data_IF_217161533126
#
_entry.id   IF_217161533126
#
_cell.length_a   1.000
_cell.length_b   1.000
_cell.length_c   1.000
_cell.angle_alpha   90.00
_cell.angle_beta   90.00
_cell.angle_gamma   90.00
#
_symmetry.space_group_name_H-M   'P 1'
#
loop_
_entity.id
_entity.type
_entity.pdbx_description
1 polymer ?
#
# COMPACT_ATOMS: atom_id res chain seq x y z
N UNK A 1 -10.60 4.00 -13.90
CA UNK A 1 -11.06 4.60 -12.73
C UNK A 1 -12.26 4.40 -12.45
N UNK A 2 -13.56 3.67 -11.64
CA UNK A 2 -14.57 2.94 -11.73
C UNK A 2 -15.63 4.00 -11.55
N UNK A 3 -16.21 4.63 -12.64
CA UNK A 3 -17.53 4.98 -13.01
C UNK A 3 -18.23 5.28 -11.62
N UNK A 4 -18.59 6.67 -11.63
CA UNK A 4 -19.11 7.34 -10.33
C UNK A 4 -20.91 7.63 -10.54
N UNK A 5 -21.62 7.78 -9.47
CA UNK A 5 -22.87 7.90 -9.43
C UNK A 5 -22.91 9.69 -10.45
N UNK A 6 -21.90 10.75 -10.09
CA UNK A 6 -22.00 12.15 -10.31
C UNK A 6 -21.63 11.95 -12.18
N UNK A 7 -21.14 10.60 -12.71
CA UNK A 7 -20.68 10.38 -14.09
C UNK A 7 -21.46 9.96 -14.93
N UNK A 8 -22.51 9.41 -14.45
CA UNK A 8 -23.68 9.02 -15.42
C UNK A 8 -24.17 10.25 -16.23
N UNK A 9 -25.10 11.44 -16.34
CA UNK A 9 -25.29 12.33 -16.53
C UNK A 9 -24.60 12.61 -18.08
N UNK A 10 -22.98 12.55 -17.28
CA UNK A 10 -22.11 13.36 -18.11
C UNK A 10 -21.53 12.50 -19.33
N UNK A 11 -22.04 10.62 -19.24
CA UNK A 11 -21.99 9.76 -20.25
C UNK A 11 -22.67 10.13 -21.77
N UNK A 12 -21.83 10.30 -22.66
CA UNK A 12 -22.49 10.38 -24.09
C UNK A 12 -24.16 9.68 -24.29
N UNK A 13 -25.07 10.66 -24.54
CA UNK A 13 -26.11 10.18 -24.78
C UNK A 13 -27.24 9.77 -23.28
N UNK A 14 -26.32 10.22 -22.29
CA UNK A 14 -27.45 10.24 -21.06
C UNK A 14 -27.27 11.78 -20.38
N UNK A 15 -27.54 12.30 -21.12
CA UNK A 15 -27.16 14.19 -20.73
C UNK A 15 -28.79 14.63 -20.33
N UNK A 16 -29.85 13.84 -20.49
CA UNK A 16 -31.00 13.76 -20.22
C UNK A 16 -31.41 13.14 -18.72
N UNK A 17 -30.26 13.09 -17.92
CA UNK A 17 -30.34 12.02 -16.87
C UNK A 17 -30.02 13.36 -15.83
N UNK A 18 -30.66 13.55 -14.52
CA UNK A 18 -30.49 14.56 -13.55
C UNK A 18 -30.32 14.13 -12.36
N UNK A 19 -29.28 14.44 -11.63
CA UNK A 19 -28.98 14.59 -10.38
C UNK A 19 -29.70 15.62 -9.68
N UNK A 20 -30.84 14.40 -8.73
CA UNK A 20 -31.26 15.61 -8.26
C UNK A 20 -31.55 15.24 -6.38
N UNK A 21 -30.57 15.03 -5.64
CA UNK A 21 -30.26 14.72 -4.67
C UNK A 21 -28.87 13.79 -4.22
N UNK A 22 -28.64 14.38 -2.66
CA UNK A 22 -27.35 13.22 -2.28
C UNK A 22 -25.88 13.72 -3.04
N UNK A 23 -26.20 14.53 -3.34
CA UNK A 23 -24.20 15.27 -4.35
C UNK A 23 -22.99 15.05 -3.44
N UNK A 24 -22.99 15.08 -1.60
CA UNK A 24 -22.02 14.21 -1.12
C UNK A 24 -21.64 13.16 -1.55
N UNK A 25 -22.67 11.87 -1.62
CA UNK A 25 -22.76 10.91 -1.90
C UNK A 25 -22.35 10.45 -3.50
N UNK A 26 -22.22 12.16 -4.33
CA UNK A 26 -22.13 11.36 -6.07
C UNK A 26 -20.64 11.05 -6.61
N UNK A 27 -19.64 10.78 -5.70
CA UNK A 27 -18.32 9.94 -5.84
C UNK A 27 -18.38 8.80 -5.79
N UNK A 28 -19.70 8.34 -5.57
CA UNK A 28 -19.86 6.26 -5.23
C UNK A 28 -19.49 5.58 -6.09
N UNK A 29 -19.05 4.76 -6.28
CA UNK A 29 -18.34 4.14 -7.56
C UNK A 29 -19.83 3.37 -7.59
N UNK A 30 -19.85 3.07 -9.38
CA UNK A 30 -20.99 2.34 -9.65
C UNK A 30 -20.33 1.22 -10.26
N UNK A 31 -20.55 -0.27 -9.96
CA UNK A 31 -20.33 -0.90 -10.45
C UNK A 31 -21.59 -1.69 -11.28
N UNK A 32 -22.42 -1.93 -11.52
CA UNK A 32 -23.27 -2.53 -12.27
C UNK A 32 -25.01 -1.94 -12.23
N UNK A 33 -25.36 -1.27 -13.66
CA UNK A 33 -27.28 -1.47 -13.06
C UNK A 33 -28.05 -2.67 -12.98
N UNK A 34 -28.69 -2.00 -11.86
CA UNK A 34 -29.80 -3.38 -11.80
C UNK A 34 -31.38 -2.75 -12.38
N UNK A 35 -32.03 -3.42 -12.30
CA UNK A 35 -33.47 -2.73 -12.95
C UNK A 35 -34.02 -3.61 -11.41
N UNK A 36 -34.81 -2.77 -10.64
CA UNK A 36 -35.23 -3.31 -9.17
C UNK A 36 -37.17 -3.12 -10.13
N UNK A 37 -37.52 -4.51 -9.95
CA UNK A 37 -39.09 -4.92 -10.56
C UNK A 37 -39.66 -5.00 -8.95
N UNK A 38 -38.80 -5.58 -7.79
CA UNK A 38 -39.68 -5.28 -6.46
C UNK A 38 -40.42 -4.61 -5.54
N UNK A 39 -41.13 -4.83 -4.54
CA UNK A 39 -41.03 -4.03 -3.53
C UNK A 39 -39.95 -3.70 -2.54
N UNK A 40 -39.30 -4.43 -2.07
CA UNK A 40 -37.63 -4.74 -1.76
C UNK A 40 -36.65 -4.95 -2.79
N UNK A 41 -35.82 -3.91 -2.43
CA UNK A 41 -34.10 -4.53 -3.14
C UNK A 41 -33.09 -5.36 -1.88
N UNK A 42 -33.44 -5.41 -0.93
CA UNK A 42 -32.55 -5.87 0.36
C UNK A 42 -31.72 -7.15 -0.45
N UNK A 43 -32.67 -7.89 -0.76
CA UNK A 43 -32.61 -9.85 -1.05
C UNK A 43 -31.45 -9.76 -2.78
N UNK A 44 -31.55 -8.84 -3.65
CA UNK A 44 -31.53 -9.12 -4.60
C UNK A 44 -29.96 -8.23 -4.95
N UNK A 45 -29.46 -6.96 -3.99
CA UNK A 45 -28.12 -6.27 -3.97
C UNK A 45 -26.89 -6.85 -3.52
N UNK A 46 -25.42 -6.30 -3.93
CA UNK A 46 -24.85 -6.78 -2.86
C UNK A 46 -23.56 -5.66 -2.86
N UNK A 47 -24.03 -4.47 -2.82
CA UNK A 47 -23.51 -3.11 -3.28
C UNK A 47 -22.53 -2.48 -4.37
N UNK A 48 -23.08 -1.61 -4.45
CA UNK A 48 -22.25 -0.72 -5.44
C UNK A 48 -23.36 -0.65 -6.67
N UNK A 49 -24.34 -1.51 -6.85
CA UNK A 49 -25.27 -1.38 -8.02
C UNK A 49 -25.64 0.38 -8.18
N UNK A 50 -26.00 0.74 -9.37
CA UNK A 50 -27.02 1.50 -9.65
C UNK A 50 -28.42 1.09 -9.83
N UNK A 51 -28.91 1.35 -8.93
CA UNK A 51 -30.80 0.42 -8.98
C UNK A 51 -32.07 1.23 -9.65
N UNK A 52 -32.03 1.20 -10.55
CA UNK A 52 -33.43 1.95 -11.44
C UNK A 52 -34.42 1.19 -10.96
N UNK A 53 -35.77 2.20 -10.38
CA UNK A 53 -37.15 1.51 -10.34
C UNK A 53 -37.51 2.49 -10.94
N UNK A 54 -38.62 1.54 -11.95
CA UNK A 54 -39.71 1.54 -12.25
C UNK A 54 -41.16 1.77 -11.62
N UNK A 55 -42.13 2.42 -12.21
CA UNK A 55 -43.19 1.97 -11.58
C UNK A 55 -44.38 0.91 -12.61
N UNK A 56 -43.70 0.51 -13.56
CA UNK A 56 -44.42 -0.73 -14.64
C UNK A 56 -45.41 -1.86 -14.43
N UNK A 57 -44.58 -2.35 -13.25
CA UNK A 57 -44.88 -3.77 -12.69
C UNK A 57 -45.45 -3.81 -11.28
N UNK A 58 -44.94 -2.47 -10.50
CA UNK A 58 -45.24 -2.26 -9.15
C UNK A 58 -45.45 -0.50 -8.59
N UNK A 59 -46.90 0.08 -8.46
CA UNK A 59 -46.74 1.32 -8.30
C UNK A 59 -46.32 1.43 -6.88
N UNK A 60 -45.39 3.05 -7.24
CA UNK A 60 -44.17 3.38 -6.20
C UNK A 60 -44.86 4.40 -6.01
N UNK A 61 -45.77 4.28 -4.33
CA UNK A 61 -45.94 5.79 -3.36
C UNK A 61 -44.67 5.99 -2.78
N UNK A 62 -44.40 7.69 -1.88
CA UNK A 62 -43.36 8.08 -1.20
C UNK A 62 -42.61 7.14 -0.28
N UNK A 63 -43.50 6.40 0.34
CA UNK A 63 -43.28 5.69 1.44
C UNK A 63 -42.67 4.33 0.80
N UNK A 64 -42.86 3.58 -0.22
CA UNK A 64 -41.77 2.70 -0.70
C UNK A 64 -40.80 3.52 -1.50
N UNK A 65 -40.45 4.37 -1.76
CA UNK A 65 -39.30 5.27 -2.54
C UNK A 65 -38.73 5.44 -1.28
N UNK A 66 -39.32 6.05 0.11
CA UNK A 66 -38.27 6.21 1.09
C UNK A 66 -37.83 5.10 1.69
N UNK A 67 -38.43 3.77 1.51
CA UNK A 67 -37.74 2.17 1.97
C UNK A 67 -36.52 1.91 1.56
N UNK A 68 -36.79 2.05 0.03
CA UNK A 68 -35.88 1.47 -0.89
C UNK A 68 -34.52 2.55 -0.53
N UNK A 69 -34.67 3.94 -0.46
CA UNK A 69 -33.27 4.57 -0.09
C UNK A 69 -32.63 4.24 1.31
N UNK A 70 -33.64 4.15 2.34
CA UNK A 70 -32.82 3.10 3.16
C UNK A 70 -32.31 1.65 3.12
N UNK A 71 -32.94 1.03 2.25
CA UNK A 71 -32.61 -0.31 2.24
C UNK A 71 -30.99 0.13 1.43
N UNK A 72 -31.14 0.69 -0.08
CA UNK A 72 -29.95 1.37 -0.21
C UNK A 72 -28.87 1.49 -0.40
N UNK A 73 -29.08 2.22 1.33
CA UNK A 73 -27.72 2.69 2.35
C UNK A 73 -27.30 1.56 2.56
N UNK A 74 -28.16 0.96 3.70
CA UNK A 74 -27.88 -0.06 4.34
C UNK A 74 -26.98 -1.04 3.69
N UNK A 75 -27.24 -1.59 2.25
CA UNK A 75 -26.54 -2.57 1.85
C UNK A 75 -25.63 -1.91 0.36
N UNK A 76 -25.16 -0.75 0.59
CA UNK A 76 -24.25 0.14 -0.01
C UNK A 76 -24.47 0.23 -1.30
N UNK A 77 -25.55 0.50 -1.90
CA UNK A 77 -25.86 0.28 -3.67
C UNK A 77 -25.12 1.94 -2.83
N UNK A 78 -24.35 1.79 -4.66
CA UNK A 78 -24.10 3.37 -5.47
C UNK A 78 -25.04 4.45 -5.23
N UNK A 79 -26.28 4.27 -5.94
CA UNK A 79 -27.19 5.11 -6.18
C UNK A 79 -28.75 4.75 -6.69
N UNK A 80 -29.57 5.75 -6.36
CA UNK A 80 -31.05 5.29 -7.18
C UNK A 80 -31.53 5.70 -8.48
N UNK A 81 -31.44 5.33 -9.40
CA UNK A 81 -32.46 5.97 -10.77
C UNK A 81 -33.73 5.85 -10.69
N UNK A 82 -34.78 6.68 -10.50
CA UNK A 82 -36.00 6.83 -10.68
C UNK A 82 -36.63 7.36 -12.03
N UNK A 83 -37.69 6.53 -12.90
CA UNK A 83 -37.89 6.52 -13.93
C UNK A 83 -38.97 7.30 -14.12
N UNK A 84 -39.08 8.72 -14.27
CA UNK A 84 -39.88 9.79 -14.06
C UNK A 84 -40.86 10.10 -15.37
N UNK A 85 -42.29 10.06 -15.70
CA UNK A 85 -42.87 10.37 -16.82
C UNK A 85 -44.54 9.89 -16.41
N UNK A 86 -45.81 10.73 -17.35
CA UNK A 86 -47.02 10.73 -17.13
C UNK A 86 -47.79 9.53 -16.28
N UNK A 87 -47.10 7.88 -17.09
CA UNK A 87 -47.64 6.63 -16.63
C UNK A 87 -47.42 6.26 -15.36
N UNK A 88 -46.58 6.13 -15.01
CA UNK A 88 -45.95 5.10 -13.76
C UNK A 88 -45.68 6.16 -12.57
N UNK A 89 -44.76 7.14 -12.79
CA UNK A 89 -44.09 8.54 -11.66
C UNK A 89 -44.17 9.35 -12.65
N UNK A 90 -45.06 10.47 -11.94
CA UNK A 90 -45.13 11.66 -13.05
C UNK A 90 -43.93 12.42 -12.12
N UNK A 91 -43.63 12.21 -10.75
CA UNK A 91 -42.40 13.68 -10.32
C UNK A 91 -41.93 12.70 -9.45
N UNK A 92 -40.62 13.22 -9.07
CA UNK A 92 -40.08 12.29 -7.44
C UNK A 92 -40.31 13.24 -6.20
N UNK A 93 -40.98 12.50 -5.52
CA UNK A 93 -42.05 13.32 -4.15
C UNK A 93 -40.43 13.78 -3.44
N UNK A 94 -40.97 14.90 -2.71
CA UNK A 94 -39.79 16.39 -2.18
C UNK A 94 -39.64 15.56 -1.19
N UNK A 95 -39.93 14.63 -0.32
CA UNK A 95 -39.61 13.73 1.02
C UNK A 95 -38.43 12.67 0.62
N UNK A 96 -39.00 12.19 -0.45
CA UNK A 96 -38.34 11.42 -0.66
C UNK A 96 -36.19 12.44 -0.88
N UNK A 97 -36.59 13.17 -1.88
CA UNK A 97 -34.98 14.04 -2.13
C UNK A 97 -34.33 14.74 -1.07
N UNK A 98 -35.57 15.21 0.21
CA UNK A 98 -35.09 15.18 1.63
C UNK A 98 -34.40 14.33 2.35
N UNK A 99 -35.05 13.28 2.31
CA UNK A 99 -34.43 12.10 2.98
C UNK A 99 -32.78 11.56 2.09
N UNK A 100 -32.63 11.24 1.05
CA UNK A 100 -31.64 11.32 0.21
C UNK A 100 -30.19 12.11 0.69
N UNK A 101 -30.85 13.87 0.56
CA UNK A 101 -30.07 15.06 1.06
C UNK A 101 -29.72 14.33 2.16
N UNK A 102 -30.34 14.18 3.51
CA UNK A 102 -30.00 14.14 4.77
C UNK A 102 -28.81 12.58 4.47
N UNK A 103 -29.02 11.59 4.14
CA UNK A 103 -28.26 10.30 3.99
C UNK A 103 -27.07 10.13 3.15
N UNK A 104 -26.93 11.65 2.68
CA UNK A 104 -25.97 11.80 1.68
C UNK A 104 -25.96 10.51 0.41
N UNK A 105 -26.90 10.20 -0.34
CA UNK A 105 -26.97 9.16 -0.67
C UNK A 105 -27.70 9.16 -2.71
N UNK A 106 -26.98 9.49 -3.28
CA UNK A 106 -27.09 10.03 -4.69
C UNK A 106 -28.46 9.35 -4.97
N UNK A 107 -29.61 10.25 -5.65
CA UNK A 107 -30.94 10.22 -6.49
C UNK A 107 -30.59 10.83 -7.53
N UNK A 108 -30.70 9.93 -8.63
CA UNK A 108 -30.75 10.57 -10.14
C UNK A 108 -32.47 10.39 -10.69
N UNK A 109 -32.90 11.36 -11.62
CA UNK A 109 -33.92 11.03 -12.32
C UNK A 109 -33.62 10.74 -13.95
N UNK A 110 -34.08 9.89 -14.34
CA UNK A 110 -34.15 9.37 -15.55
C UNK A 110 -36.22 9.25 -16.36
N UNK A 111 -35.85 10.44 -17.31
CA UNK A 111 -37.36 11.03 -18.23
C UNK A 111 -37.60 9.54 -19.10
N UNK A 112 -38.93 9.46 -18.96
CA UNK A 112 -39.21 7.91 -19.74
C UNK A 112 -39.07 8.16 -21.25
N UNK A 113 -39.19 9.09 -21.74
CA UNK A 113 -38.19 9.27 -23.60
C UNK A 113 -37.59 8.69 -23.57
N UNK A 114 -36.47 8.67 -22.20
CA UNK A 114 -35.10 7.97 -22.56
C UNK A 114 -34.84 6.12 -22.03
N UNK A 115 -34.76 5.90 -23.55
CA UNK A 115 -35.02 4.70 -23.09
C UNK A 115 -34.09 3.60 -22.63
N UNK A 116 -34.83 2.74 -21.74
CA UNK A 116 -33.60 1.96 -20.38
C UNK A 116 -32.90 1.00 -20.95
N UNK A 117 -32.85 0.44 -22.76
CA UNK A 117 -31.78 -0.28 -22.70
C UNK A 117 -30.94 0.69 -23.45
N UNK A 118 -30.93 1.61 -24.02
CA UNK A 118 -29.40 2.73 -23.89
C UNK A 118 -29.00 3.42 -23.07
N UNK A 119 -29.89 3.64 -22.01
CA UNK A 119 -29.25 3.59 -20.91
C UNK A 119 -28.18 2.54 -20.14
N UNK A 120 -29.00 1.76 -20.12
CA UNK A 120 -28.22 0.30 -18.76
C UNK A 120 -27.17 -0.31 -20.40
N UNK A 121 -27.19 0.00 -21.61
CA UNK A 121 -26.14 -0.28 -22.43
C UNK A 121 -25.01 0.56 -22.20
N UNK A 122 -25.15 1.95 -23.02
CA UNK A 122 -23.78 3.50 -22.46
C UNK A 122 -23.19 3.12 -21.21
N UNK A 123 -24.04 2.37 -19.83
CA UNK A 123 -23.75 2.66 -18.74
C UNK A 123 -22.66 0.88 -18.39
N UNK A 124 -23.55 -0.12 -18.86
CA UNK A 124 -22.37 -1.20 -18.74
C UNK A 124 -21.01 -1.02 -19.45
N UNK A 125 -21.52 -0.46 -20.54
CA UNK A 125 -19.99 -0.45 -21.61
C UNK A 125 -19.06 0.21 -21.35
N UNK A 126 -19.34 1.58 -20.75
CA UNK A 126 -18.84 2.96 -19.90
C UNK A 126 -18.17 2.09 -18.77
N UNK A 127 -18.49 1.07 -18.10
CA UNK A 127 -18.13 0.53 -16.84
C UNK A 127 -17.26 -0.94 -16.66
N UNK A 128 -17.44 -1.48 -18.15
CA UNK A 128 -16.33 -2.41 -18.42
C UNK A 128 -15.46 -1.51 -19.13
N UNK A 129 -15.29 -0.53 -20.22
CA UNK A 129 -13.91 0.11 -20.91
C UNK A 129 -13.40 0.89 -19.65
N UNK A 130 -13.76 1.14 -18.25
CA UNK A 130 -13.20 1.80 -17.43
C UNK A 130 -12.36 0.66 -16.61
N UNK A 131 -12.85 -0.60 -16.57
CA UNK A 131 -12.35 -1.51 -16.18
C UNK A 131 -11.19 -2.07 -16.68
N UNK A 132 -11.50 -2.28 -18.19
CA UNK A 132 -10.21 -2.61 -19.07
C UNK A 132 -8.98 -1.79 -19.46
N UNK A 133 -9.75 -0.47 -19.25
CA UNK A 133 -8.06 0.27 -19.12
C UNK A 133 -7.79 0.16 -17.78
N UNK A 134 -8.41 0.13 -17.21
CA UNK A 134 -7.33 -0.30 -15.71
C UNK A 134 -6.87 -1.25 -15.22
N UNK A 135 -7.04 -2.60 -16.33
CA UNK A 135 -6.31 -3.69 -16.08
C UNK A 135 -5.27 -3.60 -17.03
N UNK A 136 -5.39 -3.06 -18.39
CA UNK A 136 -4.21 -3.15 -19.39
C UNK A 136 -3.37 -1.84 -18.19
N UNK A 137 -3.53 -1.16 -17.81
CA UNK A 137 -2.89 0.12 -17.04
C UNK A 137 -2.00 -0.96 -16.23
N UNK A 138 -2.56 -1.68 -15.44
CA UNK A 138 -2.17 -2.67 -14.53
C UNK A 138 -1.03 -4.10 -14.91
N UNK A 139 -1.61 -4.52 -15.86
CA UNK A 139 -0.53 -5.21 -16.75
C UNK A 139 0.31 -4.76 -17.43
N UNK A 140 0.67 -3.41 -17.55
CA UNK A 140 1.59 -2.82 -18.45
C UNK A 140 2.73 -2.58 -17.25
N UNK A 141 2.59 -1.66 -15.98
CA UNK A 141 3.14 -1.79 -15.08
C UNK A 141 3.64 -2.59 -14.28
N UNK A 142 2.71 -3.91 -14.26
CA UNK A 142 3.63 -5.34 -13.71
C UNK A 142 4.80 -5.85 -14.61
N UNK A 143 4.19 -5.75 -15.67
CA UNK A 143 5.46 -5.96 -16.76
C UNK A 143 6.54 -5.41 -16.34
N UNK A 144 6.55 -4.37 -16.50
CA UNK A 144 7.60 -3.14 -16.11
C UNK A 144 8.33 -3.16 -15.19
N UNK A 145 7.25 -3.55 -14.04
CA UNK A 145 8.31 -4.12 -12.26
C UNK A 145 8.95 -5.35 -12.71
N UNK A 146 8.37 -6.55 -13.13
CA UNK A 146 9.07 -7.60 -13.68
C UNK A 146 9.90 -7.66 -14.29
N UNK A 147 10.51 -6.59 -15.20
CA UNK A 147 11.43 -6.28 -15.55
C UNK A 147 11.53 -7.26 -17.08
N UNK A 148 10.41 -7.10 -17.38
CA UNK A 148 10.05 -7.21 -18.98
C UNK A 148 10.27 -6.29 -19.49
N UNK A 149 11.35 -5.68 -20.32
CA UNK A 149 11.79 -4.43 -20.82
C UNK A 149 11.41 -4.31 -22.34
N UNK A 150 10.13 -3.73 -22.60
CA UNK A 150 10.28 -3.11 -24.09
C UNK A 150 11.10 -2.14 -24.30
N UNK A 151 11.40 -1.45 -25.48
CA UNK A 151 12.41 -0.50 -25.44
C UNK A 151 11.96 0.83 -25.18
N UNK A 152 12.64 1.95 -24.52
CA UNK A 152 12.26 2.72 -23.78
C UNK A 152 11.27 3.84 -24.88
N UNK A 153 11.19 3.83 -26.22
CA UNK A 153 10.13 4.36 -26.91
C UNK A 153 9.12 3.57 -26.95
N UNK A 154 9.09 2.20 -26.82
CA UNK A 154 7.90 1.42 -26.81
C UNK A 154 7.06 1.84 -25.20
N UNK A 155 7.67 2.01 -24.36
CA UNK A 155 7.47 2.32 -23.29
C UNK A 155 6.72 3.74 -23.03
N UNK A 156 7.23 4.08 -23.41
CA UNK A 156 6.80 5.71 -23.72
C UNK A 156 5.91 5.87 -24.46
N UNK A 157 5.59 5.17 -25.66
CA UNK A 157 4.27 4.93 -26.11
C UNK A 157 3.15 4.56 -25.79
N UNK A 158 3.30 3.39 -25.19
CA UNK A 158 2.05 2.75 -24.05
C UNK A 158 1.47 3.41 -23.00
N UNK A 159 2.62 3.83 -22.42
CA UNK A 159 2.02 4.64 -21.13
C UNK A 159 1.25 6.55 -21.67
N UNK A 160 1.75 6.81 -22.92
CA UNK A 160 1.01 7.94 -23.20
C UNK A 160 -0.95 7.19 -23.64
N UNK A 161 -0.66 6.04 -24.96
CA UNK A 161 -2.00 5.41 -25.12
C UNK A 161 -2.94 4.67 -23.83
N UNK A 162 -2.25 4.48 -22.84
CA UNK A 162 -3.20 4.42 -21.42
C UNK A 162 -3.47 5.40 -20.61
N UNK A 163 -3.09 6.77 -20.99
CA UNK A 163 -3.50 8.05 -20.24
C UNK A 163 -2.13 8.37 -19.03
N UNK A 164 -0.88 7.69 -19.20
CA UNK A 164 0.18 7.71 -17.98
C UNK A 164 0.96 8.79 -18.66
N UNK A 165 1.49 9.68 -17.86
CA UNK A 165 2.41 10.87 -18.40
C UNK A 165 3.77 10.73 -17.62
N UNK A 166 4.29 9.83 -18.17
CA UNK A 166 6.00 9.64 -17.84
C UNK A 166 7.08 10.78 -17.54
N UNK A 167 6.28 11.66 -18.35
CA UNK A 167 7.81 12.92 -18.54
C UNK A 167 8.39 13.93 -16.95
N UNK A 168 7.49 13.36 -15.56
CA UNK A 168 7.84 13.49 -14.57
C UNK A 168 9.02 12.48 -13.89
N UNK A 169 9.76 13.25 -12.74
CA UNK A 169 10.44 12.12 -12.49
C UNK A 169 9.50 11.74 -11.32
N UNK A 170 9.55 10.36 -10.93
CA UNK A 170 8.60 9.53 -10.24
C UNK A 170 9.54 9.14 -8.92
N UNK A 171 9.56 8.82 -7.57
CA UNK A 171 9.99 7.47 -6.63
C UNK A 171 8.66 6.81 -6.86
N UNK A 172 9.15 5.39 -6.03
CA UNK A 172 8.38 4.24 -5.78
C UNK A 172 8.42 4.22 -4.72
N UNK A 173 6.94 4.39 -3.80
CA UNK A 173 6.70 3.52 -2.37
C UNK A 173 6.57 2.19 -2.46
N UNK A 174 7.13 1.56 -2.07
CA UNK A 174 7.12 0.28 -1.31
C UNK A 174 6.19 0.41 -0.15
N UNK A 175 4.95 -0.11 0.48
CA UNK A 175 4.34 0.02 1.96
C UNK A 175 3.76 -1.78 2.46
N UNK A 176 4.65 -2.20 3.30
CA UNK A 176 4.33 -3.36 4.00
C UNK A 176 3.32 -3.49 5.46
N UNK A 177 2.81 -4.45 5.78
CA UNK A 177 2.02 -4.84 6.43
C UNK A 177 3.03 -5.82 7.59
N UNK A 178 3.94 -4.94 9.01
CA UNK A 178 4.22 -6.40 9.80
C UNK A 178 3.84 -7.78 9.80
N UNK A 179 4.81 -8.51 10.31
CA UNK A 179 4.15 -9.95 10.07
C UNK A 179 3.42 -10.75 8.76
N UNK A 180 3.24 -10.19 7.69
CA UNK A 180 1.88 -10.59 6.97
C UNK A 180 2.62 -11.62 6.61
N UNK A 181 3.59 -11.82 6.62
CA UNK A 181 4.03 -13.64 5.67
C UNK A 181 3.83 -14.51 7.30
N UNK A 182 4.17 -14.07 8.12
CA UNK A 182 4.11 -15.14 9.43
C UNK A 182 2.61 -15.09 9.73
N UNK A 183 1.55 -14.19 9.59
CA UNK A 183 0.15 -14.43 9.27
C UNK A 183 -0.63 -15.36 8.55
N UNK A 184 0.05 -15.52 7.30
CA UNK A 184 -0.28 -15.36 5.94
C UNK A 184 -0.38 -17.25 5.95
N UNK A 185 0.85 -17.77 6.88
CA UNK A 185 1.16 -19.21 6.72
C UNK A 185 0.40 -20.01 8.26
N UNK A 186 -0.28 -19.14 8.94
CA UNK A 186 -0.99 -19.98 9.81
C UNK A 186 -2.19 -20.60 9.40
N UNK A 187 -2.27 -21.96 10.02
CA UNK A 187 -3.34 -22.84 9.74
C UNK A 187 -4.48 -22.58 9.69
N UNK A 188 -4.75 -20.94 10.40
CA UNK A 188 -6.50 -20.68 10.87
C UNK A 188 -6.48 -19.83 9.76
N UNK A 189 -8.01 -20.32 9.19
CA UNK A 189 -8.57 -20.12 7.68
C UNK A 189 -9.00 -19.09 8.38
N UNK A 190 -9.82 -17.87 9.38
CA UNK A 190 -10.07 -17.05 10.21
C UNK A 190 -9.35 -15.88 10.01
N UNK A 191 -8.30 -16.37 10.28
CA UNK A 191 -6.96 -15.54 10.55
C UNK A 191 -6.63 -14.77 8.97
N UNK A 192 -6.42 -15.99 8.47
CA UNK A 192 -5.84 -15.61 6.43
C UNK A 192 -7.37 -15.44 5.91
N UNK A 193 -8.54 -15.31 5.90
CA UNK A 193 -9.31 -14.11 5.67
C UNK A 193 -9.58 -12.67 5.94
N UNK A 194 -9.17 -12.96 7.29
CA UNK A 194 -9.39 -11.27 7.92
C UNK A 194 -7.95 -10.72 7.73
N UNK A 195 -6.82 -11.32 7.01
CA UNK A 195 -5.73 -10.67 6.80
C UNK A 195 -5.60 -9.97 5.04
N UNK A 196 -6.52 -11.25 4.10
CA UNK A 196 -6.38 -10.56 3.16
C UNK A 196 -7.61 -9.35 2.94
N UNK A 197 -8.66 -9.37 3.85
CA UNK A 197 -9.69 -8.48 3.80
C UNK A 197 -8.63 -7.00 4.07
N UNK A 198 -7.74 -7.09 5.16
CA UNK A 198 -7.07 -5.70 5.78
C UNK A 198 -6.57 -5.69 5.45
N UNK A 199 -5.52 -6.44 3.74
CA UNK A 199 -4.77 -6.04 2.78
C UNK A 199 -5.77 -5.01 1.67
N UNK A 200 -7.06 -5.65 1.33
CA UNK A 200 -7.67 -4.96 0.49
C UNK A 200 -8.15 -3.99 0.81
N UNK A 201 -8.68 -3.39 2.18
CA UNK A 201 -9.21 -2.52 2.81
C UNK A 201 -7.69 -1.14 2.61
N UNK A 202 -6.41 -1.73 2.74
CA UNK A 202 -5.39 -1.16 2.69
C UNK A 202 -5.21 -0.75 1.06
N UNK A 203 -5.31 -1.70 0.49
CA UNK A 203 -4.79 -1.34 -1.00
C UNK A 203 -6.25 0.04 -1.12
N UNK A 204 -7.67 -0.02 -1.16
CA UNK A 204 -8.60 0.95 -1.31
C UNK A 204 -8.37 2.28 -0.74
N UNK A 205 -7.73 2.15 0.77
CA UNK A 205 -7.65 3.26 1.21
C UNK A 205 -6.45 4.18 0.89
N UNK A 206 -5.28 2.92 0.23
CA UNK A 206 -3.87 3.72 -0.34
C UNK A 206 -4.03 4.75 -1.40
N UNK A 207 -5.09 3.79 -2.57
CA UNK A 207 -5.59 4.82 -3.60
C UNK A 207 -6.58 6.16 -3.62
N UNK A 208 -7.49 5.55 -2.59
CA UNK A 208 -7.83 6.92 -2.37
C UNK A 208 -7.37 8.42 -2.03
N UNK A 209 -6.02 7.64 -1.09
CA UNK A 209 -5.32 8.77 -0.77
C UNK A 209 -4.44 9.68 -1.41
N UNK A 210 -3.68 8.44 -2.73
CA UNK A 210 -2.83 9.22 -3.49
C UNK A 210 -4.24 9.76 -4.75
N UNK A 211 -5.18 9.68 -5.18
CA UNK A 211 -6.40 10.21 -5.89
C UNK A 211 -6.76 11.58 -5.27
N UNK A 212 -6.31 11.79 -4.06
CA UNK A 212 -6.45 13.13 -3.73
C UNK A 212 -5.32 14.03 -3.83
N UNK A 213 -4.24 13.56 -3.99
CA UNK A 213 -3.20 14.21 -4.13
C UNK A 213 -3.06 14.37 -5.67
N UNK A 214 -4.10 14.19 -6.47
CA UNK A 214 -3.72 14.36 -7.93
C UNK A 214 -2.65 12.74 -7.82
N UNK A 215 -2.78 11.81 -8.13
CA UNK A 215 -2.03 10.63 -8.69
C UNK A 215 -2.81 9.95 -8.85
N UNK A 216 -3.19 9.39 -9.81
CA UNK A 216 -4.43 8.66 -10.31
C UNK A 216 -3.63 7.31 -10.70
N UNK A 217 -2.12 7.01 -10.22
CA UNK A 217 -1.67 6.06 -11.04
C UNK A 217 -2.79 4.31 -10.00
N UNK A 218 -2.71 3.52 -10.66
CA UNK A 218 -3.06 2.09 -9.66
C UNK A 218 -2.12 1.41 -8.61
N UNK A 219 -2.63 1.54 -7.79
CA UNK A 219 -1.33 0.72 -6.89
C UNK A 219 -1.13 -1.09 -7.56
N UNK A 220 0.21 -1.24 -7.15
CA UNK A 220 0.46 -2.49 -7.81
C UNK A 220 0.76 -3.26 -6.43
N UNK A 221 0.40 -4.66 -6.87
CA UNK A 221 0.86 -5.21 -5.56
C UNK A 221 1.98 -6.58 -6.29
N UNK A 222 2.74 -6.31 -5.37
CA UNK A 222 4.08 -7.43 -5.61
C UNK A 222 4.70 -8.42 -4.44
N UNK A 223 4.42 -9.37 -4.21
CA UNK A 223 4.06 -10.39 -2.87
C UNK A 223 3.40 -9.79 -2.17
N UNK A 224 4.23 -9.56 -1.04
CA UNK A 224 3.45 -8.89 0.42
C UNK A 224 3.18 -7.01 0.10
N UNK A 225 3.87 -6.30 -0.47
CA UNK A 225 4.30 -4.96 -1.15
C UNK A 225 3.39 -4.27 -1.78
N UNK A 226 2.69 -3.48 -1.08
CA UNK A 226 2.02 -2.52 -1.98
C UNK A 226 2.46 -1.35 -2.72
N UNK A 227 2.83 -1.41 -3.94
CA UNK A 227 3.76 -0.60 -4.63
C UNK A 227 2.83 0.44 -5.25
N UNK A 228 3.32 1.74 -4.59
CA UNK A 228 2.62 2.97 -5.58
C UNK A 228 3.94 4.12 -6.21
N UNK A 229 3.41 4.45 -7.18
CA UNK A 229 4.62 5.43 -7.87
C UNK A 229 4.35 6.68 -7.96
N UNK A 230 5.25 7.27 -7.07
CA UNK A 230 4.74 8.60 -6.54
C UNK A 230 5.42 9.95 -7.72
N UNK A 231 4.38 10.45 -8.64
CA UNK A 231 5.69 11.91 -8.95
C UNK A 231 5.88 12.96 -7.96
N UNK A 232 6.84 13.17 -8.60
CA UNK A 232 7.54 14.22 -8.00
C UNK A 232 8.31 15.97 -9.23
N UNK A 233 7.91 16.71 -8.50
CA UNK A 233 9.08 17.88 -8.76
C UNK A 233 10.61 17.59 -8.95
N UNK A 234 11.32 18.20 -9.74
CA UNK A 234 12.94 17.67 -9.76
C UNK A 234 13.08 18.86 -8.55
N UNK A 235 12.71 19.76 -7.84
CA UNK A 235 13.57 20.79 -7.12
C UNK A 235 12.68 20.18 -5.79
N UNK A 236 11.88 18.64 -5.19
CA UNK A 236 11.43 18.86 -4.23
C UNK A 236 11.29 17.93 -3.74
N UNK A 237 12.46 17.50 -3.44
CA UNK A 237 12.66 15.88 -2.96
C UNK A 237 12.54 16.01 -1.37
N UNK A 238 12.87 16.93 -0.55
CA UNK A 238 12.39 17.05 0.49
C UNK A 238 10.87 16.90 1.12
N UNK A 239 9.84 17.84 -0.12
CA UNK A 239 9.08 17.89 -0.01
C UNK A 239 8.09 16.22 0.07
N UNK A 240 9.00 15.65 -0.89
CA UNK A 240 8.53 13.96 -0.63
C UNK A 240 8.60 13.52 0.49
N UNK A 241 9.29 13.54 1.36
CA UNK A 241 9.32 12.66 2.84
C UNK A 241 8.56 12.98 3.78
N UNK A 242 8.22 14.51 3.77
CA UNK A 242 7.66 14.55 4.32
C UNK A 242 5.85 14.65 3.90
N UNK A 243 5.73 14.96 2.78
CA UNK A 243 4.52 14.07 2.02
C UNK A 243 4.36 12.28 2.30
N UNK A 244 5.14 11.61 2.07
CA UNK A 244 4.74 10.07 2.42
C UNK A 244 4.77 9.72 3.77
N UNK A 245 5.49 10.41 4.29
CA UNK A 245 5.01 10.42 6.40
C UNK A 245 3.58 10.47 6.53
N UNK A 246 3.21 11.73 6.02
CA UNK A 246 2.02 12.28 6.23
C UNK A 246 1.13 11.36 5.74
N UNK A 247 0.87 11.00 4.17
CA UNK A 247 0.49 9.79 4.30
C UNK A 247 -0.07 8.34 4.52
N UNK A 248 1.64 7.84 4.86
CA UNK A 248 1.61 6.85 6.16
C UNK A 248 0.86 6.73 7.51
N UNK A 249 1.15 8.06 8.22
CA UNK A 249 0.56 8.95 9.43
C UNK A 249 -1.29 8.59 9.29
N UNK A 250 -1.61 8.78 7.81
CA UNK A 250 -3.09 8.56 7.47
C UNK A 250 -3.43 7.54 7.53
N UNK A 251 -2.83 6.50 6.75
CA UNK A 251 -3.30 5.26 6.76
C UNK A 251 -3.02 4.45 8.17
N UNK A 252 -1.76 4.77 9.06
CA UNK A 252 -2.00 4.21 10.08
C UNK A 252 -2.90 4.46 11.11
N UNK A 253 -3.80 5.61 11.19
CA UNK A 253 -4.59 6.02 12.01
C UNK A 253 -5.63 5.81 11.66
N UNK A 254 -5.86 5.32 10.19
CA UNK A 254 -7.47 4.70 9.80
C UNK A 254 -7.64 3.22 9.86
N UNK A 255 -6.14 2.88 10.59
CA UNK A 255 -5.86 1.16 10.80
C UNK A 255 -4.70 1.26 11.82
N UNK A 256 -5.20 1.71 13.15
CA UNK A 256 -4.27 1.09 14.26
C UNK A 256 -3.88 -0.09 14.55
N UNK A 257 -4.70 -1.17 14.00
CA UNK A 257 -4.13 -2.73 14.45
C UNK A 257 -3.15 -3.04 13.51
N UNK A 258 -2.76 -2.43 12.42
CA UNK A 258 -1.60 -2.86 11.48
C UNK A 258 -0.57 -1.84 11.74
N UNK A 259 1.14 -2.57 12.10
CA UNK A 259 1.84 -1.82 11.87
C UNK A 259 2.43 -1.77 10.31
N UNK A 260 2.47 -0.73 10.15
CA UNK A 260 2.94 0.15 8.56
C UNK A 260 4.31 0.00 8.82
N UNK A 261 5.17 -0.37 7.53
CA UNK A 261 6.30 0.14 7.10
C UNK A 261 6.27 0.69 5.51
N UNK A 262 6.86 1.61 5.58
CA UNK A 262 7.30 2.26 3.96
C UNK A 262 8.87 2.21 3.59
N UNK A 263 9.22 1.86 2.01
CA UNK A 263 10.54 2.18 1.42
C UNK A 263 10.32 3.22 0.30
N UNK A 264 10.80 3.90 0.50
CA UNK A 264 11.37 4.72 -0.68
C UNK A 264 12.46 4.62 -1.78
N UNK A 265 12.20 4.48 -2.90
CA UNK A 265 13.43 4.49 -3.89
C UNK A 265 13.71 5.88 -4.35
N UNK A 266 15.27 5.84 -5.05
CA UNK A 266 15.46 7.77 -5.36
C UNK A 266 14.57 7.68 -6.65
N UNK A 267 14.72 9.07 -7.08
CA UNK A 267 13.97 9.84 -8.01
C UNK A 267 14.62 9.31 -9.30
N UNK A 268 13.53 8.16 -10.01
CA UNK A 268 13.86 8.13 -11.33
C UNK A 268 13.21 9.17 -12.68
N UNK A 269 13.85 9.17 -13.66
CA UNK A 269 13.50 9.89 -14.41
C UNK A 269 12.17 9.65 -15.75
N UNK A 270 11.98 8.57 -15.64
CA UNK A 270 11.43 8.23 -16.10
C UNK A 270 11.01 5.82 -16.36
N UNK A 271 10.12 5.08 -17.15
CA UNK A 271 9.44 4.30 -16.17
C UNK A 271 10.16 3.13 -16.96
N UNK A 272 11.11 3.31 -17.57
CA UNK A 272 12.11 2.26 -18.16
C UNK A 272 12.97 2.08 -16.76
N UNK A 273 12.99 2.50 -15.77
CA UNK A 273 13.88 2.09 -14.59
C UNK A 273 12.48 1.87 -13.28
N UNK A 274 11.27 1.57 -13.45
CA UNK A 274 10.86 1.56 -12.67
C UNK A 274 10.86 0.15 -12.02
N UNK A 275 11.44 -0.72 -12.61
CA UNK A 275 11.89 -2.49 -12.36
C UNK A 275 13.31 -1.62 -10.65
N UNK A 276 13.95 -1.07 -11.71
CA UNK A 276 14.75 -0.81 -10.53
C UNK A 276 14.69 0.06 -8.90
N UNK A 277 13.42 0.89 -9.48
CA UNK A 277 13.17 1.56 -8.55
C UNK A 277 12.04 0.65 -7.84
N UNK A 278 11.50 -0.32 -7.92
CA UNK A 278 10.44 -0.96 -6.90
C UNK A 278 11.84 -1.58 -5.87
N UNK A 279 12.83 -2.26 -6.49
CA UNK A 279 13.64 -3.42 -5.89
C UNK A 279 14.48 -2.19 -4.74
N UNK A 280 14.78 -0.89 -5.29
CA UNK A 280 14.96 0.09 -4.31
C UNK A 280 14.45 0.34 -3.01
N UNK A 281 13.12 0.30 -3.44
CA UNK A 281 11.59 0.85 -2.52
C UNK A 281 11.88 -0.27 -1.36
N UNK A 282 11.39 -1.70 -2.03
CA UNK A 282 11.53 -2.83 -1.08
C UNK A 282 12.64 -2.57 -0.65
N UNK A 283 14.19 -2.94 -1.04
CA UNK A 283 15.03 -3.03 -0.02
C UNK A 283 14.86 -2.00 0.96
N UNK A 284 14.64 -0.90 0.75
CA UNK A 284 14.31 0.31 2.18
C UNK A 284 13.13 0.02 2.67
N UNK A 285 12.01 -0.58 2.48
CA UNK A 285 11.06 -1.03 3.51
C UNK A 285 11.91 -2.08 4.30
N UNK A 286 12.09 -3.20 3.84
CA UNK A 286 12.59 -4.25 4.05
C UNK A 286 14.03 -3.65 5.03
N UNK A 287 14.40 -3.11 4.98
CA UNK A 287 15.42 -1.81 6.30
C UNK A 287 14.34 -1.52 7.18
N UNK A 288 13.72 -0.78 7.22
CA UNK A 288 12.40 -0.55 7.81
C UNK A 288 11.91 -1.09 8.72
N UNK A 289 11.38 -2.56 8.38
CA UNK A 289 10.55 -3.73 9.23
C UNK A 289 12.01 -4.15 9.70
N UNK A 290 13.55 -4.15 9.30
CA UNK A 290 14.38 -4.84 10.37
C UNK A 290 14.56 -3.75 11.54
N UNK A 291 14.70 -2.66 10.78
CA UNK A 291 14.91 -1.49 12.95
C UNK A 291 14.11 -1.10 13.42
N UNK A 292 12.87 -1.17 13.14
CA UNK A 292 11.92 -1.03 14.01
C UNK A 292 11.75 0.46 14.72
N UNK A 293 12.39 1.44 14.62
CA UNK A 293 12.84 2.46 15.25
C UNK A 293 12.09 3.48 14.39
N UNK A 294 12.00 3.93 13.19
CA UNK A 294 11.36 4.24 11.73
C UNK A 294 10.85 3.36 10.86
N UNK A 295 9.55 4.12 10.51
CA UNK A 295 8.48 3.12 9.74
C UNK A 295 8.72 3.82 8.63
N UNK A 296 9.75 5.07 7.75
CA UNK A 296 9.77 5.29 6.65
C UNK A 296 11.19 5.38 6.20
N UNK A 297 11.72 4.32 5.52
CA UNK A 297 13.21 4.76 4.72
C UNK A 297 13.48 5.50 3.46
N UNK A 298 14.04 6.27 3.15
CA UNK A 298 14.75 6.57 1.52
C UNK A 298 15.88 5.74 1.19
N UNK A 299 15.46 5.07 -0.17
CA UNK A 299 16.83 4.15 -0.67
C UNK A 299 18.44 5.41 -0.33
N UNK A 300 18.30 6.18 -0.52
CA UNK A 300 19.31 6.81 -0.37
C UNK A 300 20.18 7.49 1.18
N UNK A 301 19.19 6.76 2.07
CA UNK A 301 19.34 6.97 3.29
C UNK A 301 19.80 5.52 4.50
N UNK A 302 20.03 4.02 3.26
CA UNK A 302 20.39 3.00 3.47
C UNK A 302 21.70 2.72 3.42
N UNK A 303 22.59 3.72 2.84
CA UNK A 303 24.30 4.03 3.11
C UNK A 303 24.79 2.39 2.41
N UNK A 304 25.78 1.63 3.33
CA UNK A 304 26.32 0.71 3.00
C UNK A 304 25.46 -0.51 3.43
N UNK A 305 24.56 -0.32 3.60
CA UNK A 305 23.28 -1.28 4.23
C UNK A 305 23.06 -2.00 2.44
N UNK A 306 23.05 -0.82 1.87
CA UNK A 306 22.54 -0.95 0.51
C UNK A 306 23.59 -2.13 -0.43
N UNK A 307 24.54 -2.00 -0.63
CA UNK A 307 25.77 -3.01 -0.71
C UNK A 307 25.54 -4.58 -0.35
N UNK A 308 25.55 -4.58 0.92
CA UNK A 308 24.86 -6.02 1.56
C UNK A 308 23.50 -6.46 1.11
N UNK A 309 22.22 -5.61 1.01
CA UNK A 309 21.35 -6.51 0.32
C UNK A 309 21.75 -6.57 -0.73
N UNK A 310 22.36 -5.96 -1.63
CA UNK A 310 22.30 -6.45 -3.01
C UNK A 310 23.47 -7.41 -3.18
N UNK A 311 23.91 -8.48 -2.00
CA UNK A 311 24.81 -9.61 -2.78
C UNK A 311 23.84 -11.13 -2.39
N UNK A 312 23.47 -11.48 -3.33
CA UNK A 312 23.07 -12.86 -3.05
C UNK A 312 23.30 -13.55 -2.63
N UNK A 313 24.85 -13.87 -2.34
CA UNK A 313 25.36 -14.90 -1.43
C UNK A 313 25.12 -14.69 -0.16
N UNK A 314 24.03 -15.00 0.64
CA UNK A 314 24.07 -15.58 2.13
C UNK A 314 24.97 -15.74 2.72
N UNK A 315 25.55 -17.17 2.16
CA UNK A 315 26.39 -17.98 2.90
C UNK A 315 27.73 -16.98 3.08
N UNK A 316 27.96 -16.43 1.96
CA UNK A 316 29.48 -15.05 2.35
C UNK A 316 29.39 -13.77 3.44
N UNK A 317 27.95 -13.21 3.19
CA UNK A 317 27.96 -12.75 4.19
C UNK A 317 27.90 -12.94 5.69
N UNK A 318 27.61 -14.32 6.34
CA UNK A 318 27.17 -14.79 7.41
C UNK A 318 28.51 -15.60 7.47
N UNK A 319 29.58 -16.06 6.63
CA UNK A 319 31.12 -16.30 6.53
C UNK A 319 31.64 -15.05 7.58
N UNK A 320 31.37 -13.59 6.94
CA UNK A 320 32.28 -12.45 7.02
C UNK A 320 31.45 -12.42 8.66
N UNK A 321 30.22 -12.66 9.08
CA UNK A 321 30.20 -11.84 10.80
C UNK A 321 30.48 -13.05 11.11
N UNK A 322 30.27 -14.57 11.18
CA UNK A 322 31.12 -15.20 11.67
C UNK A 322 32.71 -15.09 12.41
N UNK A 323 33.43 -14.67 11.21
CA UNK A 323 34.99 -14.58 11.04
C UNK A 323 35.06 -12.80 11.70
N UNK A 324 33.89 -12.02 11.84
CA UNK A 324 34.25 -11.07 12.38
C UNK A 324 33.91 -10.77 14.20
N UNK A 325 32.55 -11.22 14.47
CA UNK A 325 31.73 -11.23 15.50
C UNK A 325 32.10 -12.54 16.74
N UNK A 326 32.81 -13.55 15.99
CA UNK A 326 33.15 -14.53 16.22
C UNK A 326 31.93 -15.85 17.48
N UNK A 327 31.76 -15.78 18.43
CA UNK A 327 30.84 -16.56 19.70
C UNK A 327 29.88 -15.48 19.66
N UNK A 328 30.30 -14.49 19.33
CA UNK A 328 28.91 -13.71 19.38
C UNK A 328 27.92 -13.37 18.01
N UNK A 329 28.45 -13.60 16.91
CA UNK A 329 27.67 -14.06 15.94
C UNK A 329 26.80 -15.08 15.81
N UNK A 330 25.23 -14.39 15.43
CA UNK A 330 23.99 -15.05 16.03
C UNK A 330 23.89 -15.59 17.08
N UNK A 331 24.62 -15.50 18.13
CA UNK A 331 23.91 -15.55 19.73
C UNK A 331 22.82 -14.63 19.86
N UNK A 332 22.14 -15.21 21.21
CA UNK A 332 21.12 -14.79 21.97
C UNK A 332 20.66 -14.64 23.07
N UNK A 333 21.31 -15.36 23.92
CA UNK A 333 21.28 -15.29 25.29
C UNK A 333 21.58 -13.66 25.62
N UNK A 334 21.00 -13.37 26.71
CA UNK A 334 21.12 -11.84 27.68
C UNK A 334 22.16 -11.35 27.46
N UNK A 335 23.13 -12.29 27.97
CA UNK A 335 25.05 -11.61 28.20
C UNK A 335 25.41 -11.54 26.67
N UNK A 336 24.89 -11.98 25.58
CA UNK A 336 25.71 -11.85 23.86
C UNK A 336 24.76 -10.68 23.93
N UNK A 337 23.62 -10.54 23.89
CA UNK A 337 23.17 -9.25 23.26
C UNK A 337 23.42 -7.87 24.14
N UNK A 338 23.48 -8.07 25.24
CA UNK A 338 24.00 -6.99 26.08
C UNK A 338 25.48 -5.98 25.80
N UNK A 339 26.16 -7.37 25.73
CA UNK A 339 27.54 -7.57 24.87
C UNK A 339 27.73 -6.40 23.27
N UNK A 340 26.40 -7.22 22.72
CA UNK A 340 26.36 -6.16 21.02
C UNK A 340 25.85 -5.14 21.50
N UNK A 341 24.99 -4.81 22.36
CA UNK A 341 24.50 -3.43 22.41
C UNK A 341 25.45 -2.45 22.91
N UNK A 342 26.26 -3.05 24.16
CA UNK A 342 27.50 -2.56 24.15
C UNK A 342 28.56 -2.24 23.18
N UNK A 343 28.99 -3.56 22.45
CA UNK A 343 29.25 -2.92 21.25
C UNK A 343 29.03 -1.91 20.45
N UNK A 344 27.75 -2.01 19.85
CA UNK A 344 27.11 -1.24 18.95
C UNK A 344 27.23 0.46 19.00
N UNK A 345 26.88 0.87 20.56
CA UNK A 345 27.07 2.20 21.41
C UNK A 345 28.88 2.18 21.38
N UNK A 346 29.59 1.70 21.67
CA UNK A 346 31.45 1.94 21.10
C UNK A 346 31.22 2.05 19.65
N UNK A 347 30.92 1.65 18.98
CA UNK A 347 31.35 2.03 17.55
C UNK A 347 30.30 3.00 16.77
N UNK A 348 29.41 3.27 17.25
CA UNK A 348 28.71 4.43 16.96
C UNK A 348 29.14 5.61 17.54
N UNK A 349 29.47 5.78 18.79
CA UNK A 349 30.30 6.90 19.52
C UNK A 349 31.77 6.81 19.21
N UNK A 350 32.51 6.71 17.60
CA UNK A 350 33.48 5.91 17.41
C UNK A 350 35.02 5.80 17.97
N UNK A 351 34.65 4.99 19.20
CA UNK A 351 35.07 4.14 20.21
C UNK A 351 35.67 4.87 21.75
N UNK A 352 34.48 6.16 21.44
CA UNK A 352 34.71 6.81 23.05
C UNK A 352 34.30 6.39 23.89
N UNK A 353 34.69 5.70 24.88
CA UNK A 353 35.09 4.85 26.33
C UNK A 353 34.22 5.84 27.09
N UNK A 354 34.32 7.13 27.43
CA UNK A 354 33.71 8.06 28.01
C UNK A 354 31.69 8.43 27.60
N UNK A 355 31.81 8.72 26.50
CA UNK A 355 30.65 8.94 26.17
C UNK A 355 29.95 7.62 25.19
N UNK A 356 30.11 6.24 25.90
CA UNK A 356 29.67 4.86 25.58
C UNK A 356 29.60 4.69 27.01
N UNK A 357 30.12 4.98 28.01
CA UNK A 357 29.69 4.66 29.55
C UNK A 357 28.44 5.61 29.29
N UNK A 358 28.34 6.97 29.54
CA UNK A 358 27.52 7.64 29.80
C UNK A 358 26.03 7.42 29.25
N UNK A 359 26.22 7.03 27.81
CA UNK A 359 25.07 6.91 26.60
C UNK A 359 24.64 5.33 27.00
N UNK A 360 25.29 4.16 27.74
CA UNK A 360 24.59 2.98 28.37
C UNK A 360 24.05 3.43 30.17
N UNK A 361 24.79 4.22 31.05
CA UNK A 361 24.43 4.66 31.77
C UNK A 361 25.21 3.96 32.75
N UNK A 362 26.20 3.30 32.76
CA UNK A 362 26.87 2.37 33.27
C UNK A 362 28.52 2.79 33.41
N UNK A 363 29.12 2.41 34.87
CA UNK A 363 30.32 3.16 35.08
C UNK A 363 31.32 2.03 34.28
N UNK A 364 32.31 3.57 34.07
CA UNK A 364 33.73 3.37 32.96
C UNK A 364 34.66 1.99 33.30
N UNK A 365 34.38 1.56 34.83
CA UNK A 365 35.30 0.22 34.58
C UNK A 365 33.93 -0.78 33.96
N UNK A 366 32.98 -0.63 34.52
CA UNK A 366 31.70 -2.17 34.09
C UNK A 366 32.08 -1.73 32.51
N UNK A 367 31.93 -0.69 31.23
CA UNK A 367 32.04 -0.45 30.47
C UNK A 367 34.13 -1.47 30.11
N UNK A 368 34.73 -0.48 30.92
CA UNK A 368 36.03 -1.52 29.73
C UNK A 368 36.01 -3.15 30.60
N UNK A 369 35.35 -3.79 31.04
CA UNK A 369 35.13 -4.83 31.67
C UNK A 369 34.60 -6.01 30.00
N UNK A 370 33.56 -5.11 30.10
CA UNK A 370 32.32 -5.95 29.08
C UNK A 370 33.31 -5.90 27.64
N UNK A 371 33.73 -4.67 27.21
CA UNK A 371 35.21 -4.02 26.27
C UNK A 371 35.97 -5.31 26.30
N UNK A 372 36.78 -5.65 26.76
CA UNK A 372 37.56 -6.92 27.15
C UNK A 372 37.29 -7.95 26.83
N UNK A 373 35.89 -8.49 27.38
CA UNK A 373 35.34 -9.39 26.95
C UNK A 373 34.90 -9.39 26.05
N UNK A 374 34.63 -8.44 25.31
CA UNK A 374 34.43 -8.28 23.21
C UNK A 374 35.72 -8.44 23.11
N UNK A 375 36.48 -8.09 23.23
CA UNK A 375 38.05 -8.33 22.58
C UNK A 375 38.44 -10.12 22.63
N UNK A 376 37.89 -10.97 23.74
CA UNK A 376 38.23 -11.82 23.89
C UNK A 376 37.54 -13.06 22.83
N UNK A 377 36.34 -12.58 22.64
CA UNK A 377 35.28 -13.66 21.96
C UNK A 377 35.21 -12.96 20.67
N UNK A 378 35.99 -12.17 20.14
CA UNK A 378 35.99 -11.86 18.64
C UNK A 378 37.58 -12.71 18.37
N UNK A 379 38.62 -12.30 19.41
CA UNK A 379 40.31 -12.46 18.94
C UNK A 379 40.80 -11.35 18.31
N UNK A 380 40.23 -9.98 18.12
CA UNK A 380 40.72 -8.65 17.79
C UNK A 380 40.84 -7.92 18.81
N UNK A 381 41.57 -6.96 18.90
CA UNK A 381 41.42 -5.28 19.75
C UNK A 381 40.66 -4.25 18.71
N UNK A 382 39.89 -3.71 20.11
CA UNK A 382 39.03 -2.88 19.85
C UNK A 382 39.47 -1.52 18.88
N UNK A 383 40.81 -0.84 19.16
CA UNK A 383 41.92 0.01 19.00
C UNK A 383 42.27 0.05 17.45
N UNK A 384 42.18 -1.16 16.68
CA UNK A 384 42.75 -0.55 15.33
C UNK A 384 41.48 -0.55 14.53
N UNK A 385 41.35 0.55 14.06
CA UNK A 385 40.27 1.00 13.28
C UNK A 385 39.54 0.07 12.11
N UNK A 386 40.68 -0.63 11.38
CA UNK A 386 39.78 -1.50 10.28
C UNK A 386 39.07 -2.61 10.98
N UNK A 387 39.73 -2.80 11.99
CA UNK A 387 38.88 -4.27 12.85
C UNK A 387 37.49 -3.17 13.23
N UNK A 388 37.42 -2.30 13.60
CA UNK A 388 36.24 -1.90 14.43
C UNK A 388 35.33 -1.77 13.19
N UNK A 389 35.93 -0.93 11.66
CA UNK A 389 35.14 -0.85 10.43
C UNK A 389 34.13 -2.22 10.57
N UNK A 390 35.50 -3.75 10.35
CA UNK A 390 34.95 -4.49 10.08
C UNK A 390 33.79 -5.35 10.95
N UNK A 391 33.90 -4.67 12.19
CA UNK A 391 32.92 -5.27 13.72
C UNK A 391 31.54 -4.51 13.01
N UNK A 392 31.49 -3.38 12.94
CA UNK A 392 30.28 -2.57 12.25
C UNK A 392 29.78 -3.08 11.58
N UNK A 393 30.16 -3.18 10.04
CA UNK A 393 29.44 -4.00 9.18
C UNK A 393 28.93 -5.32 9.28
N UNK A 394 29.84 -5.94 10.09
CA UNK A 394 29.12 -7.50 10.54
C UNK A 394 28.37 -7.40 11.53
N UNK A 395 27.90 -6.65 12.08
CA UNK A 395 26.89 -6.15 12.96
C UNK A 395 25.54 -5.79 12.05
N UNK A 396 26.09 -4.58 11.18
CA UNK A 396 24.76 -4.14 10.11
C UNK A 396 24.59 -5.34 9.32
N UNK A 397 25.29 -6.26 8.77
CA UNK A 397 24.99 -7.49 7.60
C UNK A 397 24.07 -8.50 8.65
N UNK A 398 24.96 -8.86 10.06
CA UNK A 398 23.94 -9.45 11.17
C UNK A 398 22.62 -9.23 10.92
N UNK A 399 21.98 -8.23 11.39
CA UNK A 399 21.15 -7.62 11.46
C UNK A 399 19.94 -8.13 9.69
N UNK A 400 20.80 -7.61 8.92
CA UNK A 400 20.20 -8.03 7.66
C UNK A 400 19.48 -9.71 7.44
N UNK A 401 20.85 -10.10 7.82
CA UNK A 401 21.05 -11.94 7.61
C UNK A 401 19.83 -12.45 8.66
N UNK A 402 19.33 -12.22 9.89
CA UNK A 402 18.80 -12.56 10.70
C UNK A 402 17.61 -12.84 10.49
N UNK A 403 16.42 -11.81 9.70
CA UNK A 403 15.69 -12.15 9.47
C UNK A 403 14.67 -12.63 8.47
N UNK A 404 15.61 -13.93 7.33
CA UNK A 404 15.16 -14.36 6.81
C UNK A 404 15.43 -15.83 7.33
N UNK A 405 14.04 -16.22 7.59
CA UNK A 405 13.90 -17.64 8.13
C UNK A 405 14.22 -18.91 7.43
N UNK A 406 15.97 -19.03 6.81
CA UNK A 406 16.20 -20.49 6.24
C UNK A 406 17.54 -20.51 6.79
N UNK A 407 18.80 -19.91 7.66
CA UNK A 407 19.27 -20.11 8.11
C UNK A 407 19.65 -21.59 8.77
N UNK A 408 18.72 -22.12 9.92
CA UNK A 408 18.96 -23.62 10.48
C UNK A 408 19.33 -24.77 9.72
N UNK A 409 19.46 -25.04 8.24
CA UNK A 409 19.54 -25.94 7.80
C UNK A 409 20.66 -25.75 7.01
N UNK A 410 21.52 -24.79 7.27
CA UNK A 410 23.03 -24.82 5.96
C UNK A 410 23.98 -24.48 7.44
N UNK A 411 24.05 -24.47 8.97
CA UNK A 411 24.99 -24.22 9.31
C UNK A 411 25.69 -25.68 9.35
N UNK A 412 26.89 -25.98 9.19
CA UNK A 412 27.25 -27.30 9.48
C UNK A 412 27.42 -27.10 11.08
N UNK A 413 27.19 -28.16 11.49
CA UNK A 413 26.88 -28.82 12.98
C UNK A 413 28.18 -28.62 13.11
N UNK A 414 28.92 -27.78 14.29
CA UNK A 414 29.97 -28.00 15.08
C UNK A 414 29.52 -29.44 15.83
N UNK A 415 30.40 -30.33 15.06
CA UNK A 415 30.10 -31.80 16.46
C UNK A 415 31.48 -31.69 16.44
N UNK A 416 32.56 -31.92 17.44
CA UNK A 416 33.43 -32.48 18.37
C UNK A 416 34.14 -33.34 17.34
N UNK A 417 35.82 -32.76 17.32
CA UNK A 417 36.50 -33.45 17.07
C UNK A 417 37.79 -32.87 18.08
#
# INVERSE_FOLDING_TARGET
MGISCADIPRLPGLEEIRFRAGLQGGNRPVRWPYVAENDCIAPWVRGGELVFVTGINLPRSEANLKQLVHEAVEHQVAGLVILTGPEFIREIPAGVLELANSLNFPILEQPYSLKMVLVTEVISNAIVQDNLIGQSTKLFLTRLINGFADAPELIHLRAAELGLNDDRPYAVVSVRISGFHQRLLSEDKDQHWQLIHQRNQLEQQFGELLKRRGIDWPILVLEQDLIAIWPAEKDHASALADEIDSALNQLQNRMPELHLYAGASDLQPGLSQLSSAVEQSRQAVQFAVQHGGQRLFFYDQLGIARLFAAIPQRNLLAQFCQQQLGSLCFARDDQSLMLKETLTQYLNLFGNQQQTAESLGIHRNTLRHRLKRIEQLIGHRLGDAFVRLNLQNALLIEQILFQHHNIDSQLPTLGDH
#
